data_IF_472240668671
#
_entry.id   IF_472240668671
#
_cell.length_a   1.000
_cell.length_b   1.000
_cell.length_c   1.000
_cell.angle_alpha   90.00
_cell.angle_beta   90.00
_cell.angle_gamma   90.00
#
_symmetry.space_group_name_H-M   'P 1'
#
loop_
_entity.id
_entity.type
_entity.pdbx_description
1 polymer ?
#
# COMPACT_ATOMS: atom_id res chain seq x y z
N UNK A 1 -18.66 -10.95 -7.84
CA UNK A 1 -17.36 -11.13 -8.51
C UNK A 1 -16.79 -11.97 -9.11
N UNK A 2 -16.63 -12.87 -8.00
CA UNK A 2 -16.36 -14.99 -8.02
C UNK A 2 -17.00 -15.36 -9.12
N UNK A 3 -18.38 -14.95 -9.22
CA UNK A 3 -19.61 -15.73 -10.39
C UNK A 3 -19.13 -15.31 -11.39
N UNK A 4 -19.26 -13.68 -12.09
CA UNK A 4 -18.33 -13.19 -12.95
C UNK A 4 -17.23 -13.79 -13.76
N UNK A 5 -16.21 -13.58 -12.83
CA UNK A 5 -14.85 -14.57 -13.02
C UNK A 5 -14.78 -15.60 -13.59
N UNK A 6 -15.46 -16.50 -13.44
CA UNK A 6 -15.55 -18.18 -13.64
C UNK A 6 -16.12 -18.18 -14.93
N UNK A 7 -17.34 -16.91 -15.51
CA UNK A 7 -17.77 -16.92 -16.97
C UNK A 7 -16.53 -16.69 -17.97
N UNK A 8 -15.57 -16.67 -17.46
CA UNK A 8 -13.85 -15.74 -18.37
C UNK A 8 -13.71 -17.18 -18.92
N UNK A 9 -13.70 -17.90 -17.95
CA UNK A 9 -13.16 -19.31 -18.56
C UNK A 9 -13.80 -20.24 -19.28
N UNK A 10 -15.40 -19.78 -19.68
CA UNK A 10 -16.27 -20.91 -20.44
C UNK A 10 -15.73 -20.40 -21.36
N UNK A 11 -15.84 -18.84 -22.24
CA UNK A 11 -15.48 -18.47 -23.64
C UNK A 11 -15.02 -17.82 -24.03
N UNK A 12 -14.12 -17.74 -25.31
CA UNK A 12 -13.95 -16.21 -25.49
C UNK A 12 -14.32 -14.85 -25.77
N UNK A 13 -16.12 -15.39 -25.97
CA UNK A 13 -17.11 -14.43 -26.21
C UNK A 13 -17.32 -13.88 -24.76
N UNK A 14 -17.47 -14.78 -23.72
CA UNK A 14 -18.01 -14.40 -22.57
C UNK A 14 -16.42 -13.35 -22.19
N UNK A 15 -15.20 -14.09 -22.38
CA UNK A 15 -14.18 -12.86 -21.25
C UNK A 15 -14.46 -11.59 -22.40
N UNK A 16 -14.58 -11.64 -23.87
CA UNK A 16 -15.13 -9.98 -23.73
C UNK A 16 -15.78 -9.59 -23.52
N UNK A 17 -17.19 -10.11 -23.37
CA UNK A 17 -18.05 -9.19 -22.98
C UNK A 17 -18.39 -8.73 -21.53
N UNK A 18 -17.33 -9.16 -20.80
CA UNK A 18 -16.95 -9.41 -19.61
C UNK A 18 -15.53 -8.10 -19.09
N UNK A 19 -15.01 -8.16 -20.43
CA UNK A 19 -14.36 -7.38 -20.35
C UNK A 19 -14.93 -5.53 -21.54
N UNK A 20 -15.73 -5.53 -21.13
CA UNK A 20 -16.29 -4.32 -22.35
C UNK A 20 -16.33 -2.88 -20.97
N UNK A 21 -16.04 -2.18 -21.47
CA UNK A 21 -15.53 -1.12 -20.81
C UNK A 21 -16.87 -0.43 -19.63
N UNK A 22 -18.29 -0.22 -20.50
CA UNK A 22 -19.34 -0.39 -19.30
C UNK A 22 -19.34 -1.38 -18.19
N UNK A 23 -19.16 -2.70 -18.56
CA UNK A 23 -19.08 -3.41 -17.16
C UNK A 23 -18.26 -3.27 -16.04
N UNK A 24 -16.62 -3.14 -16.81
CA UNK A 24 -15.37 -2.90 -16.25
C UNK A 24 -15.46 -1.79 -15.06
N UNK A 25 -16.40 -0.73 -15.54
CA UNK A 25 -16.69 0.50 -15.15
C UNK A 25 -17.68 0.13 -13.87
N UNK A 26 -18.87 -0.29 -14.19
CA UNK A 26 -19.96 -0.99 -13.06
C UNK A 26 -19.37 -1.97 -12.40
N UNK A 27 -18.22 -2.73 -12.44
CA UNK A 27 -17.86 -3.78 -11.62
C UNK A 27 -16.64 -2.55 -10.77
N UNK A 28 -15.69 -2.03 -10.93
CA UNK A 28 -15.00 -0.81 -10.34
C UNK A 28 -15.89 0.09 -9.46
N UNK A 29 -16.84 0.43 -9.90
CA UNK A 29 -17.52 1.24 -8.96
C UNK A 29 -18.53 0.66 -7.85
N UNK A 30 -19.00 -1.08 -8.08
CA UNK A 30 -19.39 -1.75 -6.91
C UNK A 30 -18.15 -1.89 -6.10
N UNK A 31 -17.19 -2.51 -6.50
CA UNK A 31 -16.21 -2.22 -5.59
C UNK A 31 -15.43 -1.47 -5.03
N UNK A 32 -15.39 0.12 -5.50
CA UNK A 32 -15.58 0.98 -4.69
C UNK A 32 -16.25 0.99 -3.57
N UNK A 33 -17.12 0.96 -3.70
CA UNK A 33 -18.59 1.07 -2.90
C UNK A 33 -18.61 0.28 -1.48
N UNK A 34 -17.75 -0.94 -1.73
CA UNK A 34 -17.69 -1.81 -0.74
C UNK A 34 -15.92 -2.07 -0.63
N UNK A 35 -15.47 -1.09 0.27
CA UNK A 35 -13.94 -1.16 0.47
C UNK A 35 -13.43 -2.69 1.58
N UNK A 36 -12.75 -3.20 0.74
CA UNK A 36 -12.42 -4.37 1.97
C UNK A 36 -10.97 -4.03 2.18
N UNK A 37 -10.87 -4.71 3.64
CA UNK A 37 -9.36 -5.17 4.09
C UNK A 37 -8.78 -6.15 3.39
N UNK A 38 -7.33 -6.13 2.91
CA UNK A 38 -6.47 -6.87 2.51
C UNK A 38 -5.36 -7.16 3.38
N UNK A 39 -5.43 -8.64 3.12
CA UNK A 39 -4.61 -8.56 4.40
C UNK A 39 -3.44 -9.64 3.34
N UNK A 40 -1.95 -9.76 3.42
CA UNK A 40 -0.82 -10.40 2.66
C UNK A 40 0.01 -10.94 3.72
N UNK A 41 0.13 -12.28 3.56
CA UNK A 41 1.64 -13.03 4.25
C UNK A 41 1.97 -13.98 3.53
N UNK A 42 3.08 -13.84 3.85
CA UNK A 42 4.12 -14.97 3.69
C UNK A 42 3.80 -16.40 4.05
N UNK A 43 3.58 -17.82 3.46
CA UNK A 43 3.20 -18.97 4.25
C UNK A 43 4.35 -19.93 3.13
N UNK A 44 5.25 -20.41 3.52
CA UNK A 44 6.33 -21.47 2.78
C UNK A 44 6.71 -20.56 2.02
N UNK A 45 6.25 -21.34 0.69
CA UNK A 45 6.79 -20.84 -0.47
C UNK A 45 5.37 -20.46 -0.98
N UNK A 46 4.63 -19.99 -0.53
CA UNK A 46 3.39 -19.13 -1.21
C UNK A 46 3.11 -17.91 -0.55
N UNK A 47 2.37 -16.83 -1.02
CA UNK A 47 1.83 -15.25 -0.91
C UNK A 47 0.50 -15.32 -0.64
N UNK A 48 0.07 -15.86 0.29
CA UNK A 48 -1.61 -15.99 0.95
C UNK A 48 -2.06 -14.44 0.85
N UNK A 49 -3.67 -14.22 -0.01
CA UNK A 49 -4.62 -13.07 0.36
C UNK A 49 -5.31 -13.54 0.58
N UNK A 50 -5.77 -12.47 1.57
CA UNK A 50 -7.25 -12.67 2.49
C UNK A 50 -7.92 -11.21 2.40
N UNK A 51 -9.22 -10.99 2.49
CA UNK A 51 -9.99 -10.01 2.14
C UNK A 51 -11.23 -10.14 3.23
N UNK A 52 -11.30 -8.91 4.03
CA UNK A 52 -12.49 -8.80 5.14
C UNK A 52 -13.01 -7.50 5.22
N UNK A 53 -15.05 -7.82 5.00
CA UNK A 53 -15.37 -6.55 4.45
C UNK A 53 -14.44 -5.17 5.46
N UNK A 54 -14.35 -4.19 5.19
CA UNK A 54 -14.23 -2.89 6.10
C UNK A 54 -15.34 -2.25 6.83
N UNK A 55 -15.65 -2.25 7.87
CA UNK A 55 -16.83 -1.92 8.70
C UNK A 55 -16.88 0.04 8.26
N UNK A 56 -17.77 -0.01 7.91
CA UNK A 56 -18.83 1.42 7.73
C UNK A 56 -18.70 2.07 9.14
N UNK A 57 -19.67 1.03 9.94
CA UNK A 57 -20.38 1.83 11.20
C UNK A 57 -19.79 0.34 12.32
N UNK A 58 -19.36 1.19 13.21
CA UNK A 58 -18.47 0.10 14.11
C UNK A 58 -19.22 0.39 15.54
N UNK A 59 -19.91 -0.93 15.94
CA UNK A 59 -20.47 -0.56 17.32
C UNK A 59 -19.36 -1.63 18.09
N UNK A 60 -19.39 -1.34 19.45
CA UNK A 60 -18.67 -1.91 20.53
C UNK A 60 -18.47 -3.36 20.54
N UNK A 61 -19.79 -3.85 20.10
CA UNK A 61 -20.05 -5.32 19.63
C UNK A 61 -20.05 -5.76 18.73
N UNK A 62 -18.48 -5.55 17.76
CA UNK A 62 -18.61 -5.63 16.78
C UNK A 62 -18.06 -7.20 16.96
N UNK A 63 -18.52 -8.74 16.31
CA UNK A 63 -18.19 -9.38 15.94
C UNK A 63 -16.93 -10.02 15.39
N UNK A 64 -16.19 -10.96 15.66
CA UNK A 64 -15.31 -11.81 14.96
C UNK A 64 -15.22 -11.93 13.22
N UNK A 65 -14.79 -11.13 12.50
CA UNK A 65 -14.89 -11.31 11.20
C UNK A 65 -14.31 -12.17 10.25
N UNK A 66 -14.85 -13.27 9.85
CA UNK A 66 -14.21 -14.28 9.15
C UNK A 66 -13.89 -13.81 7.70
N UNK A 67 -12.63 -14.07 8.00
CA UNK A 67 -12.03 -13.97 6.37
C UNK A 67 -12.09 -14.70 5.70
N UNK A 68 -12.60 -13.89 4.25
CA UNK A 68 -12.41 -14.41 2.84
C UNK A 68 -10.90 -14.90 2.17
N UNK A 69 -10.27 -16.21 1.84
CA UNK A 69 -9.60 -16.71 1.21
C UNK A 69 -9.79 -16.20 -0.28
N UNK A 70 -8.71 -15.27 -0.73
CA UNK A 70 -8.99 -14.51 -2.45
C UNK A 70 -8.01 -15.29 -3.23
N UNK A 71 -6.62 -15.28 -3.09
CA UNK A 71 -5.72 -15.96 -3.78
C UNK A 71 -4.64 -16.68 -2.91
N UNK A 72 -3.76 -17.57 -3.72
CA UNK A 72 -2.23 -17.85 -3.19
C UNK A 72 -1.51 -18.20 -4.38
N UNK A 73 -0.35 -17.06 -4.55
CA UNK A 73 0.46 -17.11 -5.45
C UNK A 73 2.03 -17.42 -4.64
N UNK A 74 2.36 -18.27 -6.17
CA UNK A 74 3.93 -19.30 -5.64
C UNK A 74 5.00 -18.19 -5.66
N UNK A 75 5.21 -18.39 -4.53
CA UNK A 75 6.80 -17.60 -4.04
C UNK A 75 7.77 -17.85 -3.44
N UNK A 76 9.00 -18.22 -4.11
CA UNK A 76 10.14 -18.96 -3.89
C UNK A 76 11.19 -18.08 -3.01
N UNK A 77 11.02 -16.79 -2.99
CA UNK A 77 11.80 -16.07 -2.12
C UNK A 77 11.83 -16.23 -0.85
N UNK A 78 13.10 -16.36 0.07
CA UNK A 78 13.42 -16.26 1.15
C UNK A 78 12.40 -15.35 1.94
N UNK A 79 12.54 -13.74 1.38
CA UNK A 79 12.08 -12.61 2.13
C UNK A 79 11.59 -11.71 0.82
N UNK A 80 10.09 -11.59 1.07
CA UNK A 80 9.33 -11.03 0.25
C UNK A 80 8.94 -9.57 1.23
N UNK A 81 8.88 -8.03 0.17
CA UNK A 81 8.25 -7.02 0.86
C UNK A 81 7.17 -6.56 -0.22
N UNK A 82 5.73 -6.23 0.52
CA UNK A 82 4.64 -5.61 0.01
C UNK A 82 5.59 -4.12 -0.28
N UNK A 83 5.33 -3.36 -1.66
CA UNK A 83 6.33 -2.69 -2.41
C UNK A 83 5.24 -1.37 -2.65
N UNK A 84 3.51 -1.94 -2.51
CA UNK A 84 3.07 -0.86 -2.86
C UNK A 84 1.53 -1.86 -3.04
N UNK A 85 0.23 -0.80 -2.48
CA UNK A 85 -1.02 -1.04 -3.15
C UNK A 85 -1.73 -0.47 -3.74
N UNK A 86 -2.27 -0.26 -4.99
CA UNK A 86 -3.17 0.79 -5.54
C UNK A 86 -3.93 0.29 -6.31
N UNK A 87 -5.42 0.78 -6.48
CA UNK A 87 -6.37 0.15 -7.42
C UNK A 87 -6.67 -0.90 -7.46
N UNK A 88 -6.11 -1.53 -6.32
CA UNK A 88 -6.69 -3.41 -6.25
C UNK A 88 -5.56 -4.00 -6.84
N UNK A 89 -4.39 -3.71 -6.90
CA UNK A 89 -2.97 -4.47 -7.61
C UNK A 89 -2.33 -4.10 -6.21
N UNK A 90 -1.16 -5.19 -6.40
CA UNK A 90 -0.32 -5.44 -5.21
C UNK A 90 1.07 -5.53 -5.77
N UNK A 91 2.08 -4.62 -5.75
CA UNK A 91 3.42 -4.74 -6.31
C UNK A 91 4.42 -5.35 -5.10
N UNK A 92 4.79 -6.46 -5.23
CA UNK A 92 5.73 -7.22 -4.75
C UNK A 92 7.42 -7.33 -5.12
N UNK A 93 8.21 -6.82 -4.25
CA UNK A 93 9.82 -7.73 -4.38
C UNK A 93 10.07 -8.66 -3.82
N UNK A 94 10.77 -9.32 -4.43
CA UNK A 94 11.69 -10.47 -3.58
C UNK A 94 12.44 -11.70 -4.70
N UNK A 95 13.04 -12.49 -4.60
CA UNK A 95 13.54 -13.10 -5.55
C UNK A 95 12.34 -14.43 -6.10
N UNK A 96 12.18 -14.86 -7.18
CA UNK A 96 13.39 -14.28 -8.53
C UNK A 96 13.01 -13.20 -9.16
N UNK A 97 12.36 -12.36 -8.72
CA UNK A 97 11.86 -10.76 -9.61
C UNK A 97 10.61 -9.95 -8.82
N UNK A 98 10.58 -9.14 -9.26
CA UNK A 98 9.23 -8.04 -9.21
C UNK A 98 7.55 -8.63 -9.81
N UNK A 99 6.78 -8.49 -8.97
CA UNK A 99 6.12 -9.11 -9.36
C UNK A 99 4.49 -7.99 -8.97
N UNK A 100 4.22 -7.68 -9.92
CA UNK A 100 2.55 -7.34 -9.59
C UNK A 100 1.35 -8.28 -9.58
N UNK A 101 0.46 -8.25 -8.44
CA UNK A 101 -0.51 -8.87 -8.68
C UNK A 101 -1.74 -8.60 -8.44
N UNK A 102 -2.99 -8.95 -8.52
CA UNK A 102 -4.12 -8.99 -8.39
C UNK A 102 -4.83 -9.90 -7.55
N UNK A 103 -4.56 -9.91 -6.00
CA UNK A 103 -5.15 -10.12 -5.04
C UNK A 103 -6.43 -11.38 -4.65
N UNK A 104 -7.49 -10.25 -5.64
CA UNK A 104 -8.53 -10.98 -5.93
C UNK A 104 -8.70 -12.14 -7.06
N UNK A 105 -7.86 -11.78 -7.86
CA UNK A 105 -8.03 -13.24 -9.43
C UNK A 105 -7.17 -14.04 -8.94
N UNK A 106 -6.16 -13.58 -8.44
CA UNK A 106 -4.69 -14.56 -8.10
C UNK A 106 -4.01 -14.58 -9.23
N UNK A 107 -4.10 -13.80 -10.33
CA UNK A 107 -3.31 -13.62 -11.92
C UNK A 107 -1.62 -12.45 -11.28
N UNK A 108 -1.00 -12.82 -11.46
CA UNK A 108 0.61 -12.64 -11.38
C UNK A 108 1.43 -12.12 -12.72
N UNK A 109 2.12 -10.97 -12.85
CA UNK A 109 2.88 -10.85 -13.55
C UNK A 109 4.75 -10.39 -13.17
N UNK A 110 5.35 -11.37 -13.68
CA UNK A 110 7.29 -11.13 -13.51
C UNK A 110 7.28 -9.87 -14.12
N UNK A 111 7.68 -8.52 -13.73
CA UNK A 111 8.44 -8.07 -14.27
C UNK A 111 9.56 -8.18 -14.88
N UNK A 112 9.67 -7.43 -16.15
CA UNK A 112 11.27 -7.90 -16.83
C UNK A 112 12.45 -7.37 -16.22
N UNK A 113 13.62 -8.10 -16.33
CA UNK A 113 14.66 -7.91 -15.44
C UNK A 113 15.28 -6.34 -15.83
N UNK A 114 15.44 -5.78 -15.26
CA UNK A 114 16.13 -4.17 -15.40
C UNK A 114 17.77 -4.30 -15.72
N UNK A 115 17.97 -4.18 -16.56
CA UNK A 115 19.80 -4.02 -17.10
C UNK A 115 20.09 -3.36 -16.51
N UNK A 116 21.32 -4.18 -15.73
CA UNK A 116 22.50 -3.14 -14.33
C UNK A 116 23.41 -3.46 -16.08
N UNK A 117 23.71 -1.99 -15.53
CA UNK A 117 25.07 -2.36 -16.94
C UNK A 117 26.01 -2.57 -15.37
N UNK A 118 27.40 -3.05 -15.70
CA UNK A 118 28.05 -3.98 -14.91
C UNK A 118 28.44 -3.61 -13.99
N UNK A 119 28.74 -5.21 -12.83
CA UNK A 119 29.32 -4.81 -11.83
C UNK A 119 28.82 -4.01 -10.25
N UNK A 120 27.87 -4.15 -10.09
CA UNK A 120 27.24 -4.20 -8.26
C UNK A 120 26.95 -5.17 -7.30
N UNK A 121 27.33 -5.93 -6.58
CA UNK A 121 26.96 -6.32 -5.93
C UNK A 121 25.48 -6.18 -5.11
N UNK A 122 24.16 -6.51 -5.23
CA UNK A 122 23.23 -5.87 -4.44
C UNK A 122 22.51 -4.62 -4.53
N UNK A 123 22.33 -4.28 -5.34
CA UNK A 123 21.73 -2.47 -5.66
C UNK A 123 20.34 -2.97 -5.55
N UNK A 124 19.98 -2.37 -4.28
CA UNK A 124 18.43 -2.62 -3.64
C UNK A 124 17.55 -1.78 -4.20
N UNK A 125 17.14 -1.75 -5.95
CA UNK A 125 16.77 -0.50 -6.34
C UNK A 125 14.99 -0.82 -5.75
N UNK A 126 14.74 0.23 -5.45
CA UNK A 126 12.66 0.77 -5.40
C UNK A 126 12.17 0.48 -5.74
N UNK A 127 10.63 -0.63 -5.86
CA UNK A 127 9.58 -0.53 -6.81
C UNK A 127 8.48 0.48 -6.15
N UNK A 128 7.76 1.39 -6.96
CA UNK A 128 6.73 1.67 -6.82
C UNK A 128 5.70 1.27 -7.63
N UNK A 129 4.36 1.28 -7.06
CA UNK A 129 3.46 1.14 -8.36
C UNK A 129 2.81 2.52 -7.77
N UNK A 130 2.54 2.92 -9.26
CA UNK A 130 1.67 4.16 -9.42
C UNK A 130 0.49 4.06 -10.30
N UNK A 131 -0.62 4.66 -10.23
CA UNK A 131 -1.59 4.68 -11.14
C UNK A 131 -2.34 6.35 -11.73
N UNK A 132 -2.51 6.38 -12.86
CA UNK A 132 -2.88 7.59 -13.83
C UNK A 132 -4.53 7.51 -13.44
N UNK A 133 -5.42 8.53 -12.81
CA UNK A 133 -6.72 8.28 -12.75
C UNK A 133 -7.20 8.91 -13.93
N UNK A 134 -7.14 9.02 -14.61
CA UNK A 134 -7.30 9.91 -15.86
C UNK A 134 -7.14 9.16 -17.25
N UNK A 135 -5.85 8.50 -17.57
CA UNK A 135 -5.67 7.89 -18.52
C UNK A 135 -5.72 6.06 -17.97
N UNK A 136 -6.27 5.79 -16.65
CA UNK A 136 -6.54 4.68 -16.13
C UNK A 136 -5.73 3.89 -16.77
N UNK A 137 -4.29 4.22 -16.46
CA UNK A 137 -2.95 3.50 -16.44
C UNK A 137 -1.68 3.22 -15.44
N UNK A 138 -1.36 1.65 -15.39
CA UNK A 138 -0.48 2.16 -14.26
C UNK A 138 0.85 2.17 -14.48
N UNK A 139 1.48 2.37 -13.94
CA UNK A 139 3.18 2.59 -14.15
C UNK A 139 4.26 1.78 -13.08
N UNK A 140 5.54 1.46 -12.88
CA UNK A 140 5.83 0.63 -11.78
C UNK A 140 6.93 1.76 -12.11
N UNK A 141 7.47 2.67 -11.43
CA UNK A 141 8.86 3.48 -11.14
C UNK A 141 9.72 2.24 -10.10
N UNK A 142 10.81 2.53 -10.91
CA UNK A 142 11.96 2.19 -10.07
C UNK A 142 13.41 2.55 -10.03
N UNK A 143 13.48 3.19 -8.44
CA UNK A 143 14.46 3.70 -7.96
C UNK A 143 15.99 3.31 -7.89
N UNK A 144 16.69 3.67 -8.35
CA UNK A 144 18.09 3.17 -8.19
C UNK A 144 18.86 3.56 -6.71
N UNK A 145 19.42 2.66 -5.48
CA UNK A 145 19.65 3.32 -4.46
C UNK A 145 21.11 3.79 -4.91
N UNK A 146 21.50 4.72 -4.02
CA UNK A 146 23.14 5.17 -4.10
C UNK A 146 23.85 5.25 -4.83
N UNK A 147 23.43 5.44 -5.79
CA UNK A 147 23.91 5.86 -7.07
C UNK A 147 23.41 7.54 -7.88
N UNK A 148 24.23 8.64 -8.08
CA UNK A 148 24.13 9.49 -8.85
C UNK A 148 23.77 9.02 -10.44
N UNK A 149 22.84 9.63 -11.54
CA UNK A 149 22.92 9.44 -12.50
C UNK A 149 21.77 8.74 -12.84
N UNK A 150 20.55 9.53 -13.99
CA UNK A 150 20.10 8.92 -14.91
C UNK A 150 19.68 7.54 -14.99
N UNK A 151 18.96 6.62 -14.27
CA UNK A 151 19.19 5.31 -14.28
C UNK A 151 18.11 5.01 -13.72
N UNK A 152 17.02 6.06 -13.31
CA UNK A 152 15.46 5.67 -12.93
C UNK A 152 15.06 5.43 -13.89
N UNK A 153 14.08 4.21 -13.74
CA UNK A 153 13.20 3.40 -14.48
C UNK A 153 11.79 3.18 -14.77
N UNK A 154 11.05 3.82 -15.35
CA UNK A 154 9.42 3.36 -15.25
C UNK A 154 9.33 2.40 -16.41
N UNK A 155 8.15 1.76 -16.28
CA UNK A 155 7.48 0.80 -17.04
C UNK A 155 5.98 0.86 -16.58
N UNK A 156 5.39 1.52 -18.07
CA UNK A 156 4.11 1.10 -18.42
C UNK A 156 3.20 -0.21 -18.07
N UNK A 157 2.21 -0.73 -18.09
CA UNK A 157 1.26 -1.62 -17.47
C UNK A 157 0.70 -1.74 -18.52
N UNK A 158 0.01 -2.40 -19.37
CA UNK A 158 -1.13 -2.52 -20.49
C UNK A 158 -0.75 -2.55 -21.66
N UNK A 159 0.30 -2.35 -21.95
CA UNK A 159 0.59 -1.71 -23.29
C UNK A 159 1.43 -2.30 -24.51
N UNK A 160 0.76 -4.19 -24.01
CA UNK A 160 1.77 -4.90 -25.11
C UNK A 160 3.01 -5.23 -24.49
N UNK A 161 4.08 -4.55 -24.87
CA UNK A 161 5.19 -4.96 -24.24
C UNK A 161 5.82 -3.99 -23.06
N UNK A 162 6.27 -5.42 -22.32
CA UNK A 162 6.57 -4.64 -20.93
C UNK A 162 8.12 -4.53 -21.05
N UNK A 163 8.39 -2.88 -21.20
CA UNK A 163 9.62 -2.60 -21.38
C UNK A 163 10.02 -1.19 -20.68
N UNK A 164 11.36 -1.84 -19.66
CA UNK A 164 11.84 -0.22 -18.77
C UNK A 164 12.18 0.75 -20.02
N UNK A 165 11.98 1.86 -19.64
CA UNK A 165 12.69 3.36 -20.20
C UNK A 165 12.80 3.44 -18.72
N UNK A 166 14.17 4.37 -19.52
CA UNK A 166 14.95 5.06 -18.39
C UNK A 166 14.11 7.09 -18.36
N UNK A 167 14.49 7.58 -17.57
CA UNK A 167 13.46 8.68 -16.98
C UNK A 167 14.76 9.52 -16.17
N UNK A 168 14.75 10.88 -16.70
CA UNK A 168 15.98 11.42 -15.69
C UNK A 168 15.06 11.75 -14.61
N UNK A 169 16.14 11.91 -13.52
CA UNK A 169 15.39 12.80 -12.07
C UNK A 169 16.99 13.15 -11.82
N UNK A 170 17.14 14.46 -11.43
CA UNK A 170 17.91 15.38 -11.22
C UNK A 170 18.72 15.25 -9.85
N UNK A 171 18.28 14.50 -8.96
CA UNK A 171 18.55 14.02 -7.39
C UNK A 171 18.84 12.76 -7.49
N UNK A 172 19.79 12.57 -5.98
CA UNK A 172 20.51 11.19 -5.76
C UNK A 172 19.38 10.77 -4.64
N UNK A 173 18.87 9.88 -4.92
CA UNK A 173 17.66 9.26 -3.47
C UNK A 173 18.41 7.90 -3.38
N UNK A 174 18.23 8.20 -1.93
CA UNK A 174 18.06 6.77 -1.25
C UNK A 174 16.63 7.15 -0.54
N UNK A 175 15.99 5.64 -0.57
CA UNK A 175 14.59 5.45 -0.75
C UNK A 175 14.06 4.96 0.39
N UNK A 176 13.73 5.60 1.76
CA UNK A 176 13.75 4.11 2.78
C UNK A 176 12.71 3.43 3.22
N UNK A 177 11.79 3.94 2.67
CA UNK A 177 10.49 3.31 3.12
C UNK A 177 9.65 2.74 1.76
N UNK A 178 8.32 2.08 1.70
CA UNK A 178 7.18 2.14 1.02
C UNK A 178 6.39 3.26 0.59
N UNK A 179 6.46 3.58 -0.87
CA UNK A 179 5.60 4.78 -1.27
C UNK A 179 4.16 4.63 -0.99
N UNK A 180 3.19 5.87 -1.42
CA UNK A 180 1.40 5.81 -1.57
C UNK A 180 1.64 6.35 -2.95
N UNK A 181 0.41 6.07 -3.43
CA UNK A 181 0.43 6.99 -4.42
C UNK A 181 -1.54 7.56 -4.23
N UNK A 182 -1.42 8.91 -4.45
CA UNK A 182 -2.86 9.31 -4.05
C UNK A 182 -2.90 10.23 -5.43
N UNK A 183 -3.67 10.16 -5.57
CA UNK A 183 -4.87 11.39 -7.19
C UNK A 183 -3.43 11.32 -8.46
N UNK A 184 -3.22 10.32 -8.86
CA UNK A 184 -1.92 10.76 -10.06
C UNK A 184 -0.53 11.02 -9.18
N UNK A 185 -0.28 10.73 -8.09
CA UNK A 185 1.15 11.35 -7.88
C UNK A 185 1.54 9.99 -6.19
N UNK A 186 2.69 9.87 -6.82
CA UNK A 186 3.30 8.30 -6.28
C UNK A 186 4.30 9.56 -5.24
N UNK A 187 4.14 9.23 -4.04
CA UNK A 187 4.59 9.67 -2.33
C UNK A 187 5.81 9.29 -2.06
N UNK A 188 7.23 8.97 -1.87
CA UNK A 188 7.82 8.62 -1.16
C UNK A 188 8.99 8.90 -0.14
N UNK A 189 9.28 8.71 0.98
CA UNK A 189 10.67 9.03 1.22
C UNK A 189 11.80 9.14 0.87
N UNK A 190 12.43 10.24 0.70
CA UNK A 190 14.06 10.37 0.24
C UNK A 190 14.84 10.89 0.87
N UNK A 191 15.85 10.15 1.52
CA UNK A 191 16.85 11.61 2.00
C UNK A 191 18.58 11.15 0.80
N UNK A 192 18.86 12.72 0.85
CA UNK A 192 19.88 13.34 -0.16
C UNK A 192 21.36 12.88 1.46
N UNK A 193 22.44 13.42 0.78
CA UNK A 193 23.35 13.76 1.63
C UNK A 193 23.50 15.30 2.71
N UNK A 194 22.47 15.67 1.87
CA UNK A 194 22.35 17.19 2.22
C UNK A 194 21.07 17.74 2.53
N UNK A 195 19.86 16.76 2.66
CA UNK A 195 18.87 16.84 2.99
C UNK A 195 17.27 15.95 2.66
N UNK A 196 16.35 16.34 3.79
CA UNK A 196 15.59 14.91 3.90
C UNK A 196 14.46 15.88 3.23
N UNK A 197 13.79 14.80 2.32
CA UNK A 197 12.19 15.67 1.45
C UNK A 197 11.36 14.01 1.18
N UNK A 198 10.39 14.74 0.68
CA UNK A 198 9.18 13.53 -0.16
C UNK A 198 9.51 13.35 -1.52
N UNK A 199 9.85 12.27 -2.09
CA UNK A 199 9.82 12.42 -3.28
C UNK A 199 8.38 12.44 -4.55
N UNK A 200 7.78 12.91 -4.91
CA UNK A 200 6.59 13.32 -5.58
C UNK A 200 6.95 12.89 -7.48
N UNK A 201 6.54 11.86 -7.77
CA UNK A 201 6.63 11.12 -8.76
C UNK A 201 5.26 11.30 -9.81
N UNK A 202 4.89 12.22 -10.66
CA UNK A 202 3.75 12.26 -10.98
C UNK A 202 3.34 11.68 -12.50
N UNK A 203 2.62 10.18 -11.80
CA UNK A 203 2.15 9.56 -12.88
C UNK A 203 2.27 9.18 -14.24
N UNK A 204 1.33 10.57 -14.68
CA UNK A 204 0.74 10.87 -16.06
C UNK A 204 1.99 11.91 -16.70
N UNK A 205 2.53 12.28 -16.06
CA UNK A 205 3.83 13.42 -17.01
C UNK A 205 5.09 13.01 -16.47
N UNK A 206 5.29 12.20 -15.96
CA UNK A 206 6.29 11.10 -15.71
C UNK A 206 7.54 12.32 -14.75
N UNK A 207 6.90 13.27 -14.31
CA UNK A 207 8.17 14.09 -13.89
C UNK A 207 7.75 14.27 -12.85
N UNK A 208 9.02 14.71 -11.93
CA UNK A 208 9.50 14.62 -10.25
C UNK A 208 9.50 16.07 -9.88
N UNK A 209 8.80 15.91 -8.76
CA UNK A 209 8.64 17.02 -7.78
C UNK A 209 9.47 16.74 -6.68
N UNK A 210 9.66 17.26 -5.93
CA UNK A 210 10.43 17.45 -3.95
C UNK A 210 9.57 18.24 -3.01
N UNK A 211 9.60 18.06 -1.55
CA UNK A 211 9.01 18.43 -0.55
C UNK A 211 9.55 18.41 0.30
N UNK A 212 10.68 19.91 0.41
CA UNK A 212 11.37 19.16 2.22
C UNK A 212 10.68 19.34 3.19
N UNK A 213 11.41 18.57 3.52
CA UNK A 213 10.63 17.79 4.91
C UNK A 213 11.70 18.99 6.34
N UNK A 214 10.77 19.67 7.40
CA UNK A 214 10.69 19.55 8.58
C UNK A 214 12.13 18.91 9.55
N UNK A 215 12.49 19.33 10.36
CA UNK A 215 13.17 17.74 10.99
C UNK A 215 12.41 18.10 11.96
N UNK A 216 11.40 18.43 12.50
CA UNK A 216 10.62 18.02 13.62
C UNK A 216 9.56 16.71 12.95
N UNK A 217 9.49 16.80 11.91
CA UNK A 217 8.46 16.35 10.76
C UNK A 217 9.32 14.65 10.65
N UNK A 218 10.41 15.37 10.37
CA UNK A 218 10.75 13.85 9.58
C UNK A 218 11.18 12.64 10.52
N UNK A 219 10.78 12.41 11.59
CA UNK A 219 10.30 11.31 12.20
C UNK A 219 9.32 10.62 11.55
N UNK A 220 8.06 11.66 11.33
CA UNK A 220 6.76 10.96 10.88
C UNK A 220 7.17 10.36 9.66
N UNK A 221 7.72 10.94 8.85
CA UNK A 221 7.94 10.78 7.03
C UNK A 221 8.87 9.81 6.64
N UNK A 222 9.68 9.26 8.17
CA UNK A 222 10.93 8.20 7.02
C UNK A 222 10.49 7.02 7.92
N UNK A 223 9.68 7.00 9.39
CA UNK A 223 9.45 5.64 10.30
C UNK A 223 7.75 5.68 10.17
N UNK A 224 6.91 6.34 10.41
CA UNK A 224 5.49 6.31 10.27
C UNK A 224 5.17 5.78 9.11
N UNK A 225 3.37 5.31 9.14
CA UNK A 225 3.07 4.99 7.59
C UNK A 225 2.73 6.13 6.55
N UNK A 226 3.17 6.11 5.64
CA UNK A 226 2.40 7.33 4.70
C UNK A 226 0.87 6.57 4.73
N UNK A 227 -0.16 7.93 4.26
CA UNK A 227 -1.15 7.71 4.39
C UNK A 227 -1.65 8.66 3.04
N UNK A 228 -3.61 7.93 2.97
CA UNK A 228 -4.65 8.88 1.87
C UNK A 228 -5.46 9.92 3.28
N UNK A 229 -5.22 10.92 3.19
CA UNK A 229 -5.92 11.44 4.02
C UNK A 229 -6.75 12.27 3.63
N UNK A 230 -8.34 12.42 2.92
CA UNK A 230 -9.08 12.51 2.08
C UNK A 230 -8.39 13.19 0.99
N UNK A 231 -7.39 12.57 0.24
CA UNK A 231 -6.97 13.04 -1.26
C UNK A 231 -5.59 13.72 -1.22
N UNK A 232 -5.41 14.11 0.40
CA UNK A 232 -3.91 14.69 0.97
C UNK A 232 -3.41 13.35 1.53
N UNK A 233 -1.37 13.86 1.64
CA UNK A 233 -0.63 12.94 2.32
C UNK A 233 -0.79 12.96 3.46
N UNK A 234 -1.00 12.13 4.43
CA UNK A 234 -0.62 11.95 5.44
C UNK A 234 0.44 11.23 6.38
N UNK A 235 0.80 11.26 6.90
CA UNK A 235 1.25 10.35 8.30
C UNK A 235 0.84 9.81 9.50
N UNK A 236 1.31 8.28 9.93
CA UNK A 236 0.70 7.90 11.11
C UNK A 236 2.36 7.39 11.92
N UNK A 237 2.31 8.01 13.23
CA UNK A 237 3.33 7.36 13.72
C UNK A 237 3.05 7.25 15.12
N UNK A 238 3.26 6.54 15.92
CA UNK A 238 3.39 6.49 17.54
C UNK A 238 3.69 7.61 18.07
N UNK A 239 3.30 7.95 19.13
CA UNK A 239 3.56 9.33 19.81
C UNK A 239 4.13 8.98 21.55
N UNK A 240 5.46 9.84 21.83
CA UNK A 240 6.10 9.54 22.95
C UNK A 240 7.14 8.76 22.14
N UNK A 241 7.94 8.27 23.16
CA UNK A 241 9.10 7.68 23.27
C UNK A 241 9.82 6.99 21.70
N UNK A 242 9.77 5.91 21.22
CA UNK A 242 10.38 5.62 20.31
C UNK A 242 9.55 5.73 18.86
N UNK A 243 9.84 6.89 18.16
CA UNK A 243 8.62 7.24 17.20
C UNK A 243 8.86 5.50 16.16
N UNK A 244 7.72 5.35 16.11
CA UNK A 244 7.57 4.22 14.73
C UNK A 244 6.17 4.13 14.53
N UNK A 245 5.84 3.17 13.24
CA UNK A 245 4.94 2.76 12.82
C UNK A 245 4.25 1.83 13.48
N UNK A 246 4.69 1.64 14.75
CA UNK A 246 4.19 0.11 15.86
C UNK A 246 3.68 1.15 17.00
N UNK A 247 2.39 0.28 17.59
CA UNK A 247 1.88 0.57 18.49
C UNK A 247 1.85 -0.18 19.74
N UNK A 248 1.77 -0.64 20.40
CA UNK A 248 2.09 -1.28 21.60
C UNK A 248 0.79 -0.73 22.57
N UNK A 249 0.61 -1.98 23.55
CA UNK A 249 0.47 -1.20 25.09
C UNK A 249 0.56 -0.21 26.26
N UNK A 250 2.33 -0.09 26.17
CA UNK A 250 2.69 1.26 26.73
C UNK A 250 2.33 2.35 25.82
N UNK A 251 2.49 2.42 24.22
CA UNK A 251 2.31 3.46 24.11
C UNK A 251 0.74 4.61 24.17
N UNK A 252 1.16 6.27 24.11
CA UNK A 252 0.20 6.83 24.59
C UNK A 252 -0.49 7.60 23.86
N UNK A 253 -0.02 8.02 22.19
CA UNK A 253 -0.54 8.82 21.86
C UNK A 253 -0.42 8.19 20.48
N UNK A 254 -0.97 8.58 19.29
CA UNK A 254 -1.09 8.87 17.68
C UNK A 254 -0.65 10.07 17.32
N UNK A 255 0.31 10.08 16.51
CA UNK A 255 0.80 11.40 16.07
C UNK A 255 0.21 11.70 14.18
N UNK A 256 -0.63 12.50 13.55
CA UNK A 256 -1.37 12.47 12.12
C UNK A 256 -0.65 13.67 11.46
N UNK A 257 0.48 13.57 10.26
CA UNK A 257 0.83 14.55 10.00
C UNK A 257 0.29 14.61 8.85
N UNK A 258 -0.32 15.83 8.64
CA UNK A 258 -1.05 15.87 7.03
C UNK A 258 -0.67 17.71 6.08
N UNK A 259 -0.15 17.13 4.90
CA UNK A 259 0.54 17.93 4.09
C UNK A 259 -1.06 18.99 4.25
N UNK A 260 -0.65 20.06 4.20
CA UNK A 260 -1.98 20.83 4.23
C UNK A 260 -2.28 21.84 2.64
N UNK A 261 -0.87 22.46 2.15
CA UNK A 261 -0.19 22.78 1.15
C UNK A 261 0.45 22.60 0.24
N UNK A 262 0.80 22.16 -0.84
CA UNK A 262 2.27 22.10 -1.04
C UNK A 262 3.00 22.92 -1.87
N UNK A 263 2.39 24.12 -2.09
CA UNK A 263 3.47 25.37 -2.59
C UNK A 263 3.97 25.87 -1.39
N UNK A 264 2.91 25.95 -0.09
CA UNK A 264 3.10 27.11 1.18
C UNK A 264 3.63 25.99 2.27
N UNK A 265 4.13 24.80 1.86
CA UNK A 265 4.72 23.85 2.66
C UNK A 265 4.28 23.29 4.14
N UNK A 266 2.66 23.94 4.12
CA UNK A 266 2.23 23.95 5.50
C UNK A 266 2.41 22.16 5.96
N UNK A 267 2.53 22.00 7.41
CA UNK A 267 2.36 20.79 8.11
C UNK A 267 1.45 20.96 9.10
N UNK A 268 -0.12 20.03 9.09
CA UNK A 268 -0.81 19.98 10.13
C UNK A 268 -0.63 19.54 11.17
N UNK A 269 -0.04 19.16 12.29
CA UNK A 269 0.30 18.35 13.21
C UNK A 269 -0.30 17.79 14.39
N UNK A 270 -1.71 16.99 14.24
CA UNK A 270 -2.47 16.23 15.85
C UNK A 270 -1.84 15.05 16.14
N UNK A 271 -2.10 15.22 17.66
CA UNK A 271 -1.99 14.60 18.49
C UNK A 271 -3.01 13.84 18.98
N UNK A 272 -3.49 12.02 19.16
CA UNK A 272 -4.68 12.14 19.45
C UNK A 272 -4.19 10.69 20.62
N UNK A 273 -4.69 11.83 22.22
CA UNK A 273 -4.11 10.68 23.33
C UNK A 273 -4.94 9.32 22.93
N UNK A 274 -4.41 8.29 23.43
CA UNK A 274 -4.85 7.02 23.61
C UNK A 274 -5.52 6.98 24.81
N UNK A 275 -7.18 5.79 25.10
CA UNK A 275 -7.88 6.19 26.19
C UNK A 275 -7.18 5.47 27.00
N UNK A 276 -7.56 5.60 28.40
CA UNK A 276 -6.92 4.77 29.07
C UNK A 276 -7.09 2.99 29.30
N UNK A 277 -8.16 3.16 28.10
CA UNK A 277 -8.86 1.36 28.20
C UNK A 277 -7.36 1.00 27.39
N UNK A 278 -6.75 1.80 26.39
CA UNK A 278 -6.11 1.34 25.50
C UNK A 278 -5.17 0.22 25.91
N UNK A 279 -4.22 -0.05 27.55
CA UNK A 279 -3.26 -1.28 27.57
C UNK A 279 -3.89 -2.57 27.82
N UNK A 280 -5.43 -3.08 28.17
CA UNK A 280 -6.33 -3.58 28.09
C UNK A 280 -6.25 -4.38 26.38
N UNK A 281 -7.06 -3.01 25.60
CA UNK A 281 -7.78 -3.78 24.97
C UNK A 281 -6.45 -4.47 23.75
N UNK A 282 -4.96 -3.43 23.66
CA UNK A 282 -3.99 -3.95 22.84
C UNK A 282 -3.79 -5.37 23.87
N UNK A 283 -3.70 -5.35 25.03
CA UNK A 283 -2.87 -6.39 25.32
C UNK A 283 -1.47 -6.73 25.20
N UNK A 284 -0.93 -7.75 24.68
CA UNK A 284 0.68 -8.09 24.17
C UNK A 284 1.11 -7.76 22.66
N UNK A 285 0.23 -7.08 21.97
CA UNK A 285 -0.28 -7.10 20.59
C UNK A 285 0.80 -6.16 20.53
N UNK A 286 2.18 -6.20 19.22
CA UNK A 286 2.33 -4.80 18.43
C UNK A 286 1.65 -4.70 17.45
N UNK A 287 1.08 -3.87 16.85
CA UNK A 287 -0.06 -3.19 16.24
C UNK A 287 0.37 -2.21 15.06
N UNK A 288 0.39 -2.77 14.05
CA UNK A 288 0.69 -1.77 12.85
C UNK A 288 -0.08 -0.50 12.37
N UNK A 289 0.49 0.57 12.28
CA UNK A 289 -0.47 1.81 12.00
C UNK A 289 -0.45 1.08 10.44
N UNK A 290 -1.41 1.44 10.23
CA UNK A 290 -2.42 0.75 8.67
C UNK A 290 -3.20 2.00 7.93
N UNK A 291 -3.84 3.13 8.37
CA UNK A 291 -4.25 4.08 7.68
C UNK A 291 -5.65 4.84 8.53
N UNK A 292 -6.33 5.47 7.68
CA UNK A 292 -7.35 5.94 8.08
C UNK A 292 -8.77 5.63 7.25
N UNK A 293 -9.76 5.06 7.93
CA UNK A 293 -10.83 4.88 7.17
C UNK A 293 -12.04 6.01 7.22
N UNK A 294 -12.61 6.73 6.46
CA UNK A 294 -13.25 7.30 6.58
C UNK A 294 -12.49 9.01 6.91
N UNK A 295 -12.94 9.77 8.22
CA UNK A 295 -12.05 10.88 8.27
C UNK A 295 -11.71 10.75 9.31
N UNK A 296 -12.14 9.48 10.66
CA UNK A 296 -11.78 9.57 11.83
C UNK A 296 -11.39 8.15 12.36
N UNK A 297 -11.94 6.96 12.03
CA UNK A 297 -11.20 5.76 12.17
C UNK A 297 -9.35 5.53 12.04
N UNK A 298 -8.81 5.52 12.49
CA UNK A 298 -7.41 5.14 12.42
C UNK A 298 -7.39 3.31 12.54
N UNK A 299 -6.95 2.90 11.33
CA UNK A 299 -6.97 1.44 11.28
C UNK A 299 -5.63 1.07 12.05
N UNK A 300 -5.57 0.41 12.94
CA UNK A 300 -4.01 -0.57 13.62
C UNK A 300 -4.36 -2.17 13.13
N UNK A 301 -3.71 -2.90 12.75
CA UNK A 301 -3.59 -4.69 12.38
C UNK A 301 -2.07 -5.24 13.19
N UNK A 302 -2.85 -6.59 12.72
CA UNK A 302 -2.09 -7.62 13.92
C UNK A 302 -2.45 -8.64 12.96
N UNK A 303 -1.73 -9.78 12.94
CA UNK A 303 -2.24 -11.00 12.42
C UNK A 303 -3.44 -11.98 12.71
N UNK A 304 -3.55 -11.39 14.14
CA UNK A 304 -5.03 -12.14 14.65
C UNK A 304 -6.09 -10.91 14.80
N UNK A 305 -5.91 -9.50 14.63
CA UNK A 305 -6.59 -8.61 15.16
C UNK A 305 -6.40 -7.34 14.43
N UNK A 306 -7.81 -6.85 14.54
CA UNK A 306 -7.62 -5.48 13.53
C UNK A 306 -8.57 -4.60 14.83
N UNK A 307 -7.65 -3.68 15.11
CA UNK A 307 -8.31 -1.94 15.72
C UNK A 307 -8.71 -0.89 15.41
N UNK A 308 -9.84 -0.38 15.46
CA UNK A 308 -10.27 0.96 14.76
C UNK A 308 -10.34 1.59 16.09
N UNK A 309 -9.33 2.79 16.00
CA UNK A 309 -10.05 4.48 16.96
C UNK A 309 -10.50 5.18 15.84
N UNK A 310 -11.29 5.43 16.83
CA UNK A 310 -11.85 6.99 16.78
C UNK A 310 -11.99 8.02 17.20
N UNK A 311 -10.92 8.77 16.36
CA UNK A 311 -9.95 10.47 16.54
C UNK A 311 -10.78 11.16 17.49
N UNK A 312 -12.49 11.27 16.94
CA UNK A 312 -13.11 12.50 17.58
C UNK A 312 -13.71 11.62 18.99
N UNK A 313 -14.27 10.61 18.88
CA UNK A 313 -15.05 9.86 20.14
C UNK A 313 -14.40 9.27 21.31
N UNK A 314 -12.77 9.12 20.42
CA UNK A 314 -12.01 8.16 21.16
C UNK A 314 -12.59 6.96 21.48
N UNK A 315 -13.51 6.33 20.56
CA UNK A 315 -13.58 4.86 21.24
C UNK A 315 -12.67 3.99 20.08
N UNK A 316 -12.89 2.89 21.18
CA UNK A 316 -11.81 1.94 20.38
C UNK A 316 -13.03 0.54 20.46
N UNK A 317 -12.69 0.01 18.93
CA UNK A 317 -13.20 -1.15 18.57
C UNK A 317 -12.32 -2.45 18.73
N UNK A 318 -12.07 -3.23 19.20
CA UNK A 318 -11.19 -4.48 18.64
C UNK A 318 -11.95 -5.82 18.07
N UNK A 319 -11.59 -6.07 16.84
CA UNK A 319 -12.07 -7.01 16.09
C UNK A 319 -11.25 -8.12 15.67
N UNK A 320 -11.43 -9.40 16.30
CA UNK A 320 -10.73 -10.73 16.37
C UNK A 320 -10.70 -11.45 14.65
N UNK A 321 -9.59 -11.29 14.25
CA UNK A 321 -9.61 -12.00 12.78
C UNK A 321 -9.52 -13.34 12.95
N UNK A 322 -10.17 -14.04 12.43
CA UNK A 322 -10.69 -15.47 12.09
C UNK A 322 -10.22 -16.47 11.28
N UNK A 323 -9.08 -17.15 11.52
CA UNK A 323 -8.64 -18.17 10.32
C UNK A 323 -7.29 -17.52 9.47
N UNK A 324 -6.53 -16.95 10.70
CA UNK A 324 -5.12 -16.04 10.85
C UNK A 324 -3.94 -17.17 12.03
N UNK A 325 -4.72 -17.55 12.17
CA UNK A 325 -3.92 -18.24 14.15
C UNK A 325 -2.46 -18.44 13.28
N UNK A 326 -2.27 -19.24 12.40
CA UNK A 326 -0.23 -19.83 12.32
C UNK A 326 0.27 -18.20 11.36
N UNK A 327 -0.34 -16.98 11.62
CA UNK A 327 0.74 -16.73 10.42
C UNK A 327 1.77 -15.21 11.61
N UNK A 328 1.22 -15.26 12.95
CA UNK A 328 1.53 -14.88 13.97
C UNK A 328 3.63 -14.35 13.29
N UNK A 329 4.26 -15.55 13.08
CA UNK A 329 5.45 -15.29 12.65
C UNK A 329 5.85 -15.36 11.26
N UNK A 330 4.88 -14.91 10.38
CA UNK A 330 5.58 -13.90 9.52
C UNK A 330 5.32 -12.13 9.31
N UNK A 331 6.13 -12.11 8.12
CA UNK A 331 5.71 -11.12 7.39
C UNK A 331 4.43 -10.57 7.05
N UNK A 332 3.49 -9.64 7.56
CA UNK A 332 2.45 -9.60 7.48
C UNK A 332 2.01 -7.54 6.89
N UNK A 333 0.93 -8.07 6.27
CA UNK A 333 0.75 -6.86 5.34
C UNK A 333 -0.96 -6.66 5.05
N UNK A 334 -1.50 -5.29 5.91
CA UNK A 334 -2.70 -4.96 5.85
C UNK A 334 -2.96 -3.56 5.04
N UNK A 335 -3.47 -3.63 3.67
CA UNK A 335 -4.17 -2.75 2.93
C UNK A 335 -5.79 -1.89 3.19
N UNK A 336 -6.01 -0.79 3.71
CA UNK A 336 -7.19 -0.61 3.75
C UNK A 336 -7.73 -0.05 2.45
N UNK A 337 -9.29 -0.20 2.22
CA UNK A 337 -9.75 0.27 0.73
C UNK A 337 -9.55 -0.79 -0.25
N UNK A 338 -8.93 -2.28 0.14
CA UNK A 338 -8.83 -2.86 -1.38
C UNK A 338 -10.08 -3.27 -2.07
N UNK A 339 -10.58 -2.77 -3.52
CA UNK A 339 -11.49 -2.84 -3.98
C UNK A 339 -11.22 -4.37 -4.76
N UNK A 340 -11.93 -5.37 -4.66
CA UNK A 340 -12.06 -6.25 -5.34
C UNK A 340 -12.91 -6.42 -6.59
N UNK A 341 -11.91 -5.96 -7.86
CA UNK A 341 -11.53 -6.13 -9.00
C UNK A 341 -11.09 -7.05 -10.01
N UNK A 342 -11.52 -6.88 -11.34
CA UNK A 342 -11.55 -7.84 -12.05
C UNK A 342 -10.38 -7.17 -13.11
N UNK A 343 -9.54 -6.24 -12.80
CA UNK A 343 -8.59 -5.16 -13.60
C UNK A 343 -7.89 -5.93 -14.36
N UNK A 344 -6.66 -7.09 -13.79
CA UNK A 344 -6.10 -7.61 -14.51
C UNK A 344 -6.12 -8.37 -16.14
N UNK A 345 -7.66 -8.43 -16.20
CA UNK A 345 -7.54 -8.59 -17.92
C UNK A 345 -6.86 -7.65 -18.81
N UNK A 346 -6.89 -6.16 -18.31
CA UNK A 346 -6.55 -4.98 -19.47
C UNK A 346 -5.17 -4.71 -19.14
N UNK A 347 -4.78 -4.32 -17.91
CA UNK A 347 -3.62 -4.03 -17.68
C UNK A 347 -2.25 -4.88 -18.04
N UNK A 348 -2.56 -6.24 -19.00
CA UNK A 348 -1.61 -7.39 -18.86
C UNK A 348 -1.68 -7.78 -20.47
N UNK A 349 -2.31 -7.44 -21.12
CA UNK A 349 -3.10 -7.44 -22.18
C UNK A 349 -1.53 -6.50 -23.04
#
# INVERSE_FOLDING_TARGET
MKSVARFRCVSKLWASIISLPYLTELFTTRASAHPQLLFVYKEKKKLVFLSSPQPQNLDKNSSPVAVKHLSRIPFRGSSCYVSGHVQGLVCLRGKPGRIICNPSTGQALTLPKIKMMRRSFSTKASNMLGYDPINNQFKVLSIRRYYPFDQNQVLTLGTGELKWRTIKCSTTLDVFQQGICINGVLYYPVSTPVRDMIGCFHVRSETFSFIKVERTSRGAVFYGTLINYNGKLGSLISGGGYRSRFIDRASRSINLLVIGNFEKQEWSKHEYVLPPTWENVVGRAELRLVGVVGTNEVVLSHPSQVIYYNIETQGVVKVAIQGMEASSECKFATFINHMEDLKLTQAFK
#
